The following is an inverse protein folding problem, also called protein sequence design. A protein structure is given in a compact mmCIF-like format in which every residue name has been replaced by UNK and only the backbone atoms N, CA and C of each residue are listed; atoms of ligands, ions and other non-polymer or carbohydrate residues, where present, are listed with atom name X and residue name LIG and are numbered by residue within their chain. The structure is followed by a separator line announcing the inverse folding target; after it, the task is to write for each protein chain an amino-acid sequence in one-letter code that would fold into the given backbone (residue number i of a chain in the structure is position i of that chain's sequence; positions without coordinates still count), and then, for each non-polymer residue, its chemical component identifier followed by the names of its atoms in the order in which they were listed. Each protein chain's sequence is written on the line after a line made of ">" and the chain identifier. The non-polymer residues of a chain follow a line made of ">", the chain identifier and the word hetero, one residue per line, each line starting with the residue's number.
data_IF_154669937324
#
_entry.id   IF_154669937324
#
_cell.length_a   1.000
_cell.length_b   1.000
_cell.length_c   1.000
_cell.angle_alpha   90.00
_cell.angle_beta   90.00
_cell.angle_gamma   90.00
#
_symmetry.space_group_name_H-M   'P 1'
#
loop_
_entity.id
_entity.type
_entity.pdbx_description
1 polymer ?
#
# COMPACT_ATOMS: atom_id res chain seq x y z
N UNK A 1 -9.00 15.49 7.75
CA UNK A 1 -10.43 15.05 8.27
C UNK A 1 -11.57 15.33 7.48
N UNK A 2 -11.81 16.44 7.24
CA UNK A 2 -12.86 16.95 5.56
C UNK A 2 -13.33 15.96 4.73
N UNK A 3 -12.42 15.32 4.15
CA UNK A 3 -12.36 14.51 3.14
C UNK A 3 -13.02 13.18 3.95
N UNK A 4 -12.55 12.56 5.18
CA UNK A 4 -13.17 11.43 5.42
C UNK A 4 -14.73 11.31 5.75
N UNK A 5 -15.18 12.66 5.97
CA UNK A 5 -16.47 12.75 6.35
C UNK A 5 -17.43 12.53 5.17
N UNK A 6 -16.85 13.19 4.33
CA UNK A 6 -17.58 13.52 2.50
C UNK A 6 -17.14 12.36 2.19
N UNK A 7 -17.10 10.98 2.50
CA UNK A 7 -17.17 9.65 2.41
C UNK A 7 -16.16 9.78 0.81
N UNK A 8 -14.36 10.43 0.68
CA UNK A 8 -13.93 10.94 -0.04
C UNK A 8 -12.74 9.63 0.15
N UNK A 9 -12.27 8.79 -0.14
CA UNK A 9 -11.07 7.98 -0.20
C UNK A 9 -9.83 8.18 -1.18
N UNK A 10 -8.57 8.05 -0.91
CA UNK A 10 -7.29 7.96 -1.52
C UNK A 10 -6.62 6.71 -1.47
N UNK A 11 -6.43 6.39 -2.60
CA UNK A 11 -5.44 5.06 -2.26
C UNK A 11 -3.89 5.81 -3.53
N UNK A 12 -3.07 5.70 -2.78
CA UNK A 12 -2.16 6.07 -3.42
C UNK A 12 -0.87 4.87 -3.61
N UNK A 13 -0.73 4.62 -5.03
CA UNK A 13 0.47 3.33 -5.49
C UNK A 13 1.58 4.04 -6.06
N UNK A 14 2.62 3.39 -5.35
CA UNK A 14 4.14 3.50 -5.93
C UNK A 14 4.88 2.69 -6.59
N UNK A 15 5.50 2.04 -7.56
CA UNK A 15 6.99 1.18 -7.34
C UNK A 15 7.94 1.99 -6.93
N UNK A 16 8.12 3.17 -6.55
CA UNK A 16 9.37 4.12 -6.44
C UNK A 16 9.02 5.05 -5.44
N UNK A 17 8.77 4.87 -3.78
CA UNK A 17 8.23 5.71 -3.11
C UNK A 17 9.87 6.34 -2.54
N UNK A 18 10.13 7.35 -3.28
CA UNK A 18 11.03 8.22 -3.00
C UNK A 18 10.59 9.79 -2.65
N UNK A 19 11.39 10.74 -2.38
CA UNK A 19 10.95 11.66 -1.64
C UNK A 19 10.20 12.56 -2.86
N UNK A 20 10.94 12.24 -4.10
CA UNK A 20 9.93 13.70 -4.86
C UNK A 20 8.36 13.00 -5.62
N UNK A 21 8.28 11.48 -5.47
CA UNK A 21 7.37 10.84 -5.73
C UNK A 21 6.55 11.09 -4.47
N UNK A 22 6.61 10.84 -3.25
CA UNK A 22 6.13 10.91 -2.15
C UNK A 22 5.94 11.72 -1.23
N UNK A 23 6.39 13.33 -1.02
CA UNK A 23 6.67 14.36 -0.29
C UNK A 23 6.32 13.82 0.96
N UNK A 24 6.16 14.73 1.88
CA UNK A 24 6.17 14.51 3.26
C UNK A 24 4.69 15.33 3.19
N UNK A 25 4.37 15.95 2.69
CA UNK A 25 3.02 16.68 2.71
C UNK A 25 2.12 15.62 2.48
N UNK A 26 2.20 14.60 1.87
CA UNK A 26 1.18 13.22 1.77
C UNK A 26 1.98 12.46 2.82
N UNK A 27 2.79 12.23 2.41
CA UNK A 27 3.16 11.39 4.33
C UNK A 27 2.67 11.45 4.98
N UNK A 28 2.44 12.43 5.77
CA UNK A 28 1.56 12.91 7.05
C UNK A 28 0.04 12.78 7.37
N UNK A 29 -0.21 12.89 5.57
CA UNK A 29 -1.90 12.24 5.92
C UNK A 29 -2.05 11.35 5.52
N UNK A 30 -1.01 10.45 4.80
CA UNK A 30 -1.74 9.20 4.69
C UNK A 30 -0.89 8.16 6.05
N UNK A 31 -2.08 7.61 6.99
CA UNK A 31 -1.59 7.19 8.06
C UNK A 31 -1.30 5.22 7.81
N UNK A 32 -2.29 5.28 6.90
CA UNK A 32 -2.26 3.58 6.70
C UNK A 32 -1.78 3.15 5.28
N UNK A 33 -0.69 2.37 5.66
CA UNK A 33 0.69 2.15 4.22
C UNK A 33 0.44 0.59 4.68
N UNK A 34 0.32 0.14 2.99
CA UNK A 34 0.82 -1.20 2.61
C UNK A 34 2.26 -1.16 1.70
N UNK A 35 2.95 -2.01 2.49
CA UNK A 35 4.13 -2.07 1.59
C UNK A 35 4.89 -3.18 1.18
N UNK A 36 4.62 -3.68 -0.20
CA UNK A 36 5.48 -4.82 -0.73
C UNK A 36 7.35 -4.45 -0.16
N UNK A 37 7.70 -5.66 -0.63
CA UNK A 37 9.35 -5.94 -1.10
C UNK A 37 9.86 -4.34 -1.33
N UNK A 38 10.55 -3.79 -1.14
CA UNK A 38 11.42 -2.42 -1.71
C UNK A 38 13.14 -2.87 -1.94
N UNK A 39 13.73 -2.08 -2.45
CA UNK A 39 15.03 -2.32 -2.61
C UNK A 39 16.46 -1.93 -1.57
N UNK A 40 15.51 -1.09 -0.23
CA UNK A 40 16.42 -1.00 0.19
C UNK A 40 15.66 -0.41 1.90
N UNK A 41 16.81 -0.50 3.06
CA UNK A 41 16.27 -0.26 4.34
C UNK A 41 15.62 1.22 4.29
N UNK A 42 16.45 2.54 3.51
CA UNK A 42 15.89 4.01 3.58
C UNK A 42 14.69 3.98 3.26
N UNK A 43 14.50 2.98 1.81
CA UNK A 43 12.96 3.22 1.08
C UNK A 43 12.29 2.15 2.18
N UNK A 44 12.64 1.15 2.39
CA UNK A 44 11.52 1.10 3.53
C UNK A 44 10.87 1.62 4.45
N UNK A 45 12.10 2.49 5.60
CA UNK A 45 11.34 3.36 6.71
C UNK A 45 10.70 4.45 5.92
N UNK A 46 10.97 5.46 4.74
CA UNK A 46 10.04 6.14 4.34
C UNK A 46 8.78 5.71 3.87
N UNK A 47 8.90 5.00 3.22
CA UNK A 47 7.18 3.65 3.11
C UNK A 47 6.38 3.42 3.90
N UNK A 48 7.05 2.72 4.83
CA UNK A 48 6.46 2.37 6.13
C UNK A 48 6.59 4.22 7.41
N UNK A 49 7.36 4.38 7.49
CA UNK A 49 7.27 5.75 8.19
C UNK A 49 7.70 5.82 9.17
N UNK A 50 8.58 4.40 9.75
CA UNK A 50 8.97 3.92 11.27
C UNK A 50 10.68 3.92 10.62
N UNK A 51 11.28 3.70 11.58
CA UNK A 51 12.82 3.37 11.87
C UNK A 51 12.80 1.77 11.82
N UNK A 52 13.76 1.18 10.72
CA UNK A 52 14.11 -0.07 10.68
C UNK A 52 12.72 -0.46 10.54
N UNK A 53 11.70 -0.55 9.61
CA UNK A 53 11.02 -1.19 9.19
C UNK A 53 10.82 -2.24 8.61
N UNK A 54 12.02 -2.81 8.08
CA UNK A 54 12.15 -4.02 7.49
C UNK A 54 11.41 -4.41 6.00
N UNK A 55 11.11 -4.10 4.81
CA UNK A 55 10.56 -4.14 4.08
C UNK A 55 11.71 -4.49 3.19
N UNK A 56 12.35 -4.09 3.54
CA UNK A 56 13.99 -4.66 2.34
C UNK A 56 13.90 -6.34 2.35
N UNK A 57 13.64 -7.12 3.34
CA UNK A 57 13.83 -7.88 3.51
C UNK A 57 12.42 -9.00 3.67
N UNK A 58 11.81 -8.77 2.68
CA UNK A 58 10.24 -9.48 2.77
C UNK A 58 10.47 -10.37 1.36
N UNK A 59 10.15 -11.41 1.72
CA UNK A 59 10.11 -12.71 0.86
C UNK A 59 9.98 -12.13 -1.49
N UNK A 60 8.94 -11.00 -0.98
CA UNK A 60 8.30 -10.80 -2.36
C UNK A 60 7.05 -11.88 -3.06
N UNK A 61 6.35 -11.94 -4.14
CA UNK A 61 5.33 -12.24 -4.60
C UNK A 61 4.28 -11.85 -3.68
N UNK A 62 4.06 -11.09 -3.25
CA UNK A 62 3.08 -10.98 -2.06
C UNK A 62 3.39 -10.81 -0.87
N UNK A 63 4.12 -11.16 -0.28
CA UNK A 63 4.32 -10.55 1.14
C UNK A 63 4.61 -8.59 1.24
N UNK A 64 4.11 -9.05 2.50
CA UNK A 64 3.55 -7.47 2.68
C UNK A 64 3.58 -6.92 4.13
N UNK A 65 4.24 -5.71 4.39
CA UNK A 65 4.55 -5.31 5.65
C UNK A 65 3.75 -3.90 5.66
N UNK A 66 2.31 -4.22 6.91
CA UNK A 66 1.39 -2.83 7.17
C UNK A 66 1.75 -2.38 7.98
N UNK A 67 1.10 -0.50 8.14
CA UNK A 67 1.23 -0.15 8.91
C UNK A 67 -0.41 0.86 9.26
N UNK A 68 -1.27 0.04 10.16
CA UNK A 68 -2.85 0.55 10.33
C UNK A 68 -3.11 1.05 11.51
N UNK A 69 -3.90 2.58 11.17
CA UNK A 69 -4.75 3.06 12.56
C UNK A 69 -3.25 3.53 12.99
N UNK A 70 -2.13 4.38 12.63
CA UNK A 70 -1.67 4.97 13.23
C UNK A 70 -0.24 4.34 14.44
N UNK A 71 -0.39 3.27 14.14
CA UNK A 71 0.60 1.98 15.35
C UNK A 71 1.87 2.17 14.35
N UNK A 72 3.04 1.76 14.92
CA UNK A 72 3.93 1.99 15.06
C UNK A 72 4.99 0.82 14.40
N UNK A 73 4.12 -0.51 15.19
CA UNK A 73 4.61 -1.82 14.49
C UNK A 73 4.07 -2.84 13.32
N UNK A 74 4.91 -3.12 12.19
CA UNK A 74 4.46 -3.62 11.22
C UNK A 74 3.60 -5.03 11.71
N UNK A 75 2.42 -4.88 10.46
CA UNK A 75 1.80 -6.19 10.90
C UNK A 75 1.86 -6.67 8.94
N UNK A 76 2.42 -8.41 9.30
CA UNK A 76 2.93 -9.22 8.39
C UNK A 76 1.75 -9.84 7.43
N UNK A 77 1.50 -9.85 6.33
CA UNK A 77 0.64 -10.33 5.60
C UNK A 77 0.72 -11.03 4.09
N UNK A 78 0.33 -11.93 3.68
CA UNK A 78 0.23 -12.33 2.39
C UNK A 78 -0.97 -11.48 1.29
N UNK A 79 -0.55 -10.87 0.42
CA UNK A 79 -1.43 -10.47 -0.46
C UNK A 79 -1.91 -11.23 -1.78
N UNK A 80 -3.33 -11.35 -1.59
CA UNK A 80 -3.69 -12.50 -2.49
C UNK A 80 -3.46 -12.27 -3.61
N UNK A 81 -3.01 -13.36 -4.62
CA UNK A 81 -2.58 -13.66 -5.61
C UNK A 81 -4.36 -14.01 -6.82
N UNK A 82 -4.19 -13.10 -7.82
CA UNK A 82 -4.80 -13.30 -9.16
C UNK A 82 -4.15 -13.35 -10.51
N UNK A 83 -4.30 -14.06 -11.00
CA UNK A 83 -4.17 -14.21 -12.54
C UNK A 83 -4.83 -13.16 -13.42
N UNK A 84 -4.50 -13.28 -15.00
CA UNK A 84 -5.11 -12.26 -15.44
C UNK A 84 -6.00 -12.86 -15.84
N UNK A 85 -6.59 -14.09 -16.49
CA UNK A 85 -7.97 -14.97 -16.91
C UNK A 85 -8.85 -14.56 -15.92
N UNK A 86 -8.93 -14.60 -14.62
CA UNK A 86 -9.55 -14.19 -13.50
C UNK A 86 -9.70 -13.18 -12.93
N UNK A 87 -8.66 -12.15 -13.35
CA UNK A 87 -8.68 -10.83 -13.26
C UNK A 87 -10.05 -10.40 -14.50
N UNK A 88 -10.02 -10.72 -16.09
CA UNK A 88 -10.74 -10.29 -16.50
C UNK A 88 -12.28 -10.74 -16.47
N UNK A 89 -12.39 -12.04 -15.99
CA UNK A 89 -13.92 -12.43 -15.40
C UNK A 89 -14.86 -11.99 -14.64
N UNK A 90 -13.79 -10.82 -13.59
CA UNK A 90 -14.02 -10.39 -12.41
C UNK A 90 -14.95 -9.16 -13.13
N UNK A 91 -13.76 -8.25 -13.80
CA UNK A 91 -14.21 -7.33 -14.92
C UNK A 91 -15.16 -7.23 -15.28
N UNK A 92 -15.42 -8.34 -16.05
CA UNK A 92 -16.73 -8.76 -16.59
C UNK A 92 -18.14 -8.92 -15.81
N UNK A 93 -17.38 -9.67 -14.61
CA UNK A 93 -18.81 -10.04 -13.84
C UNK A 93 -19.10 -8.80 -13.55
N UNK A 94 -18.31 -7.45 -12.74
CA UNK A 94 -18.96 -6.27 -12.53
C UNK A 94 -19.58 -5.21 -13.18
N UNK A 95 -19.39 -5.38 -14.50
CA UNK A 95 -19.75 -5.02 -15.55
C UNK A 95 -21.69 -5.32 -15.83
N UNK A 96 -21.18 -6.28 -15.69
CA UNK A 96 -23.29 -7.06 -16.03
C UNK A 96 -23.81 -6.42 -14.98
N UNK A 97 -22.80 -6.54 -13.49
CA UNK A 97 -24.39 -6.63 -12.26
C UNK A 97 -24.53 -4.72 -12.51
N UNK A 98 -23.76 -3.91 -13.01
CA UNK A 98 -23.88 -2.40 -13.13
C UNK A 98 -25.13 -2.19 -14.35
N UNK A 99 -25.36 -2.73 -15.33
CA UNK A 99 -26.04 -2.82 -16.40
C UNK A 99 -27.34 -3.37 -15.92
#
# INVERSE_FOLDING_TARGET
>A
VKARAAGIYLIFAAQRPDASVFPMQLRSNLGNRLILRVDSAGTSDLSLGIKNGGAERLLGKGHLAAIIGGGTTPIYAQVPFIDTDRLQQLVAALVRDLG
#
